data_IF_819045212172
#
_entry.id   IF_819045212172
#
_cell.length_a   1.000
_cell.length_b   1.000
_cell.length_c   1.000
_cell.angle_alpha   90.00
_cell.angle_beta   90.00
_cell.angle_gamma   90.00
#
_symmetry.space_group_name_H-M   'P 1'
#
loop_
_entity.id
_entity.type
_entity.pdbx_description
1 polymer ?
#
# COMPACT_ATOMS: atom_id res chain seq x y z
N UNK A 1 -24.92 3.88 34.35
CA UNK A 1 -24.97 4.25 32.69
C UNK A 1 -23.72 3.37 31.79
N UNK A 2 -22.76 3.03 32.39
CA UNK A 2 -21.68 2.11 31.31
C UNK A 2 -22.43 1.14 31.54
N UNK A 3 -23.51 0.28 32.20
CA UNK A 3 -23.55 -1.23 31.97
C UNK A 3 -24.49 -1.77 31.15
N UNK A 4 -25.65 -0.37 31.30
CA UNK A 4 -26.34 -0.54 29.94
C UNK A 4 -25.93 -0.68 28.67
N UNK A 5 -25.26 0.49 28.61
CA UNK A 5 -24.58 0.17 27.12
C UNK A 5 -23.28 -0.46 27.02
N UNK A 6 -22.48 -1.25 28.27
CA UNK A 6 -22.02 -2.06 27.63
C UNK A 6 -23.03 -3.59 27.00
N UNK A 7 -23.73 -3.53 27.96
CA UNK A 7 -25.22 -4.88 27.43
C UNK A 7 -25.51 -4.57 26.00
N UNK A 8 -26.37 -3.15 25.54
CA UNK A 8 -26.68 -3.25 23.88
C UNK A 8 -25.73 -3.06 23.38
N UNK A 9 -24.55 -2.65 23.43
CA UNK A 9 -23.13 -3.04 22.33
C UNK A 9 -23.36 -4.82 22.13
N UNK A 10 -23.13 -5.04 23.35
CA UNK A 10 -22.76 -6.14 22.92
C UNK A 10 -23.50 -7.32 22.72
N UNK A 11 -25.15 -6.93 22.59
CA UNK A 11 -26.36 -7.64 22.01
C UNK A 11 -26.45 -7.26 20.39
N UNK A 12 -26.27 -5.69 20.20
CA UNK A 12 -26.47 -5.64 18.53
C UNK A 12 -24.83 -6.10 18.02
N UNK A 13 -23.63 -6.32 18.44
CA UNK A 13 -22.53 -7.19 17.85
C UNK A 13 -22.95 -8.48 17.46
N UNK A 14 -23.44 -9.15 18.54
CA UNK A 14 -24.40 -10.49 18.63
C UNK A 14 -25.52 -10.73 17.25
N UNK A 15 -26.14 -9.73 17.16
CA UNK A 15 -27.13 -9.95 16.60
C UNK A 15 -26.38 -9.55 14.87
N UNK A 16 -25.69 -8.87 14.64
CA UNK A 16 -24.53 -8.63 13.28
C UNK A 16 -23.77 -9.50 13.14
N UNK A 17 -23.30 -10.28 14.22
CA UNK A 17 -22.66 -12.39 13.96
C UNK A 17 -23.82 -12.64 13.42
N UNK A 18 -24.94 -13.05 14.22
CA UNK A 18 -26.34 -13.80 13.46
C UNK A 18 -26.40 -13.53 11.88
N UNK A 19 -26.47 -12.20 11.43
CA UNK A 19 -27.00 -11.71 10.61
C UNK A 19 -25.92 -12.10 9.68
N UNK A 20 -24.58 -11.80 10.04
CA UNK A 20 -23.60 -12.08 9.14
C UNK A 20 -23.68 -13.72 8.28
N UNK A 21 -24.33 -14.52 9.35
CA UNK A 21 -23.86 -16.28 9.59
C UNK A 21 -25.23 -16.88 8.48
N UNK A 22 -26.12 -16.32 9.00
CA UNK A 22 -27.70 -16.39 8.97
C UNK A 22 -27.82 -15.89 7.32
N UNK A 23 -27.51 -14.79 6.99
CA UNK A 23 -28.26 -13.82 5.62
C UNK A 23 -26.93 -13.16 5.22
N UNK A 24 -26.06 -13.76 4.67
CA UNK A 24 -24.70 -13.13 4.34
C UNK A 24 -25.05 -11.86 3.20
N UNK A 25 -25.61 -12.63 2.55
CA UNK A 25 -26.35 -10.85 1.26
C UNK A 25 -27.16 -9.79 1.98
N UNK A 26 -27.54 -10.03 2.85
CA UNK A 26 -28.43 -8.63 3.58
C UNK A 26 -27.40 -8.31 4.50
N UNK A 27 -26.42 -8.72 5.01
CA UNK A 27 -25.37 -8.45 5.76
C UNK A 27 -23.94 -7.68 4.67
N UNK A 28 -23.73 -8.20 3.77
CA UNK A 28 -23.17 -7.52 2.75
C UNK A 28 -23.80 -5.79 2.80
N UNK A 29 -24.69 -5.80 2.20
CA UNK A 29 -25.92 -4.80 2.06
C UNK A 29 -25.78 -3.83 3.35
N UNK A 30 -25.77 -4.30 4.73
CA UNK A 30 -25.35 -3.32 5.80
C UNK A 30 -24.00 -3.09 6.19
N UNK A 31 -23.13 -3.74 5.43
CA UNK A 31 -21.71 -3.21 5.38
C UNK A 31 -21.21 -2.44 4.68
N UNK A 32 -22.22 -2.52 3.56
CA UNK A 32 -22.16 -0.97 2.35
C UNK A 32 -21.94 0.42 3.19
N UNK A 33 -23.25 0.23 4.41
CA UNK A 33 -23.16 1.86 5.05
C UNK A 33 -22.45 1.68 6.50
N UNK A 34 -22.52 0.21 6.86
CA UNK A 34 -22.13 0.36 8.48
C UNK A 34 -20.68 -0.25 8.58
N UNK A 35 -19.88 -0.59 7.40
CA UNK A 35 -18.42 -1.07 7.63
C UNK A 35 -17.45 0.27 8.47
N UNK A 36 -17.70 1.29 7.97
CA UNK A 36 -16.70 2.28 8.60
C UNK A 36 -17.19 2.55 10.51
N UNK A 37 -18.22 2.35 10.30
CA UNK A 37 -18.03 2.47 12.26
C UNK A 37 -17.97 1.56 12.99
N UNK A 38 -17.93 -0.09 12.20
CA UNK A 38 -17.60 -0.96 12.68
C UNK A 38 -15.75 -1.41 12.75
N UNK A 39 -14.91 -0.45 11.87
CA UNK A 39 -14.09 -0.42 11.88
C UNK A 39 -13.61 0.95 12.81
N UNK A 40 -14.10 2.36 13.00
CA UNK A 40 -13.50 3.01 14.00
C UNK A 40 -13.89 2.47 15.17
N UNK A 41 -14.93 1.45 15.64
CA UNK A 41 -15.10 0.58 16.71
C UNK A 41 -13.31 -0.06 17.28
N UNK A 42 -12.45 -0.49 16.24
CA UNK A 42 -11.17 -1.17 16.30
C UNK A 42 -10.71 -0.14 17.31
N UNK A 43 -10.63 1.26 16.80
CA UNK A 43 -9.90 1.95 17.65
C UNK A 43 -10.11 1.91 19.20
N UNK A 44 -11.79 2.75 19.04
CA UNK A 44 -12.48 3.42 20.32
C UNK A 44 -12.63 2.30 21.53
N UNK A 45 -12.86 0.87 20.85
CA UNK A 45 -13.82 -0.09 21.38
C UNK A 45 -12.49 -1.44 21.83
N UNK A 46 -11.55 -1.18 22.92
CA UNK A 46 -10.79 -2.77 23.11
C UNK A 46 -11.69 -3.90 23.25
N UNK A 47 -12.96 -4.09 24.26
CA UNK A 47 -13.29 -4.63 24.78
C UNK A 47 -14.26 -5.70 23.80
N UNK A 48 -14.09 -4.94 22.49
CA UNK A 48 -14.82 -5.76 21.79
C UNK A 48 -14.51 -6.02 20.07
N UNK A 49 -12.80 -5.56 20.63
CA UNK A 49 -11.89 -5.71 19.12
C UNK A 49 -12.39 -7.33 18.22
N UNK A 50 -12.42 -8.00 19.04
CA UNK A 50 -12.34 -9.01 18.28
C UNK A 50 -13.36 -9.55 17.62
N UNK A 51 -14.50 -9.63 18.46
CA UNK A 51 -15.73 -9.78 17.95
C UNK A 51 -15.94 -8.56 16.79
N UNK A 52 -15.43 -7.13 16.84
CA UNK A 52 -15.32 -6.62 15.44
C UNK A 52 -14.36 -7.02 14.46
N UNK A 53 -13.52 -7.78 14.46
CA UNK A 53 -12.47 -8.05 13.31
C UNK A 53 -13.27 -9.15 12.82
N UNK A 54 -14.52 -9.89 13.69
CA UNK A 54 -15.12 -10.80 12.66
C UNK A 54 -16.08 -10.57 12.06
N UNK A 55 -16.78 -9.20 12.07
CA UNK A 55 -17.40 -8.57 11.49
C UNK A 55 -17.14 -7.51 10.15
N UNK A 56 -16.14 -7.09 10.31
CA UNK A 56 -15.90 -6.11 9.19
C UNK A 56 -15.16 -6.51 8.23
N UNK A 57 -15.68 -5.98 7.17
CA UNK A 57 -15.51 -6.61 5.76
C UNK A 57 -14.60 -5.73 4.49
N UNK A 58 -13.94 -6.51 3.42
CA UNK A 58 -13.18 -6.14 2.95
C UNK A 58 -13.34 -6.11 1.68
N UNK A 59 -12.67 -5.53 1.02
CA UNK A 59 -12.96 -5.74 -0.82
C UNK A 59 -11.06 -6.76 -0.32
N UNK A 60 -11.26 -7.80 -1.89
CA UNK A 60 -9.87 -8.36 -2.08
C UNK A 60 -9.28 -8.51 -3.71
N UNK A 61 -8.40 -8.91 -4.28
CA UNK A 61 -7.86 -8.71 -5.40
C UNK A 61 -8.70 -10.11 -6.23
N UNK A 62 -8.84 -11.33 -5.71
CA UNK A 62 -9.54 -12.45 -5.85
C UNK A 62 -10.58 -12.69 -6.04
N UNK A 63 -12.02 -11.82 -5.05
CA UNK A 63 -13.25 -11.88 -4.90
C UNK A 63 -13.95 -10.65 -5.65
N UNK A 64 -14.81 -10.91 -6.27
CA UNK A 64 -15.97 -9.25 -6.46
C UNK A 64 -16.51 -9.55 -5.19
N UNK A 65 -17.10 -8.42 -4.48
CA UNK A 65 -17.56 -8.39 -2.97
C UNK A 65 -16.85 -8.25 -2.11
N UNK A 66 -17.25 -8.61 -0.96
CA UNK A 66 -16.87 -8.45 0.38
C UNK A 66 -15.92 -9.79 0.99
N UNK A 67 -15.28 -9.60 1.49
CA UNK A 67 -14.36 -11.00 1.91
C UNK A 67 -14.21 -10.30 4.07
N UNK A 68 -14.24 -11.57 4.81
CA UNK A 68 -13.96 -11.05 6.07
C UNK A 68 -12.10 -11.89 5.83
N UNK A 69 -11.66 -11.32 7.28
CA UNK A 69 -10.11 -11.89 7.38
C UNK A 69 -10.59 -13.55 7.77
N UNK A 70 -11.36 -13.92 8.11
CA UNK A 70 -11.69 -15.68 8.60
C UNK A 70 -11.36 -16.05 7.27
N UNK A 71 -12.28 -15.56 6.62
CA UNK A 71 -12.81 -16.60 4.84
C UNK A 71 -11.35 -16.25 4.52
N UNK A 72 -10.68 -14.43 4.37
CA UNK A 72 -9.47 -14.72 3.60
C UNK A 72 -8.22 -15.69 4.14
N UNK A 73 -7.90 -16.20 5.51
CA UNK A 73 -7.37 -17.14 6.33
C UNK A 73 -7.51 -18.63 6.31
N UNK A 74 -8.69 -18.78 5.79
CA UNK A 74 -9.07 -20.26 4.76
C UNK A 74 -8.47 -20.18 3.14
N UNK A 75 -8.49 -19.08 2.61
CA UNK A 75 -7.77 -19.05 1.51
C UNK A 75 -6.68 -18.90 1.27
N UNK A 76 -5.31 -18.41 2.44
CA UNK A 76 -3.97 -18.56 2.72
C UNK A 76 -3.52 -19.42 1.89
N UNK A 77 -2.29 -19.00 1.47
CA UNK A 77 -1.34 -20.81 0.85
C UNK A 77 -0.38 -20.79 2.17
N UNK A 78 -0.03 -22.31 1.81
CA UNK A 78 0.43 -23.18 3.32
C UNK A 78 2.28 -22.18 3.19
N UNK A 79 2.29 -21.92 1.76
CA UNK A 79 3.65 -20.42 1.81
C UNK A 79 3.59 -18.81 2.40
N UNK A 80 2.81 -18.76 2.57
CA UNK A 80 1.75 -17.52 2.69
C UNK A 80 2.20 -17.27 4.43
N UNK A 81 2.85 -16.01 4.61
CA UNK A 81 3.22 -15.64 5.89
C UNK A 81 2.11 -15.04 6.80
N UNK A 82 1.99 -14.03 5.93
CA UNK A 82 1.11 -12.64 6.73
C UNK A 82 -0.63 -12.66 5.69
N UNK A 83 -1.52 -11.88 6.22
CA UNK A 83 -2.37 -11.34 5.33
C UNK A 83 -2.06 -9.78 4.92
N UNK A 84 -2.13 -9.89 3.45
CA UNK A 84 -1.73 -8.96 2.81
C UNK A 84 -2.63 -7.75 2.80
N UNK A 85 -2.65 -6.26 2.88
CA UNK A 85 -3.41 -5.49 2.55
C UNK A 85 -2.42 -4.28 1.69
N UNK A 86 -4.06 -3.44 0.78
CA UNK A 86 -3.20 -2.48 0.37
C UNK A 86 -4.68 -1.06 1.29
N UNK A 87 -3.92 0.32 1.20
CA UNK A 87 -4.54 1.37 1.89
C UNK A 87 -4.21 2.45 1.28
N UNK A 88 -5.21 3.53 1.38
CA UNK A 88 -4.95 4.82 1.24
C UNK A 88 -5.11 5.47 -0.03
N UNK A 89 -5.85 4.55 -0.94
CA UNK A 89 -7.00 5.03 -2.29
C UNK A 89 -8.28 4.74 -2.16
N UNK A 90 -9.09 5.41 -3.07
CA UNK A 90 -10.20 4.77 -3.66
C UNK A 90 -9.82 3.04 -4.67
N UNK A 91 -10.75 2.43 -4.54
CA UNK A 91 -11.00 0.84 -4.56
C UNK A 91 -10.37 0.30 -6.61
N UNK A 92 -10.11 1.68 -6.99
CA UNK A 92 -9.80 1.37 -8.52
C UNK A 92 -8.11 2.08 -9.09
N UNK A 93 -7.94 2.88 -8.02
CA UNK A 93 -6.71 3.06 -7.63
C UNK A 93 -5.78 2.01 -7.31
N UNK A 94 -6.51 1.72 -5.85
CA UNK A 94 -5.40 0.16 -5.38
C UNK A 94 -5.86 -1.09 -6.16
N UNK A 95 -6.63 -1.48 -6.89
CA UNK A 95 -6.72 -2.41 -7.80
C UNK A 95 -5.87 -2.36 -8.90
N UNK A 96 -5.17 -1.21 -9.32
CA UNK A 96 -4.19 -0.79 -10.51
C UNK A 96 -2.68 -0.57 -10.17
N UNK A 97 -2.86 -0.23 -8.67
CA UNK A 97 -1.11 -0.28 -8.23
C UNK A 97 -0.40 -1.44 -8.39
N UNK A 98 0.87 -1.33 -8.70
CA UNK A 98 1.76 -1.95 -9.53
C UNK A 98 2.61 -2.71 -8.40
N UNK A 99 2.00 -2.22 -6.89
CA UNK A 99 2.50 -2.92 -6.34
C UNK A 99 2.07 -4.45 -5.55
N UNK A 100 0.73 -4.90 -6.75
CA UNK A 100 -0.08 -6.03 -6.10
C UNK A 100 0.33 -6.94 -6.98
N UNK A 101 1.08 -6.93 -8.23
CA UNK A 101 1.31 -7.73 -8.99
C UNK A 101 2.39 -8.77 -8.50
N UNK A 102 3.17 -8.62 -7.63
CA UNK A 102 4.11 -10.20 -7.38
C UNK A 102 2.87 -10.89 -6.13
N UNK A 103 2.44 -10.32 -5.86
CA UNK A 103 2.00 -10.91 -5.40
C UNK A 103 0.85 -11.83 -5.49
N UNK A 104 0.02 -11.57 -6.59
CA UNK A 104 -0.91 -12.29 -7.28
C UNK A 104 0.22 -13.23 -8.17
N UNK A 105 1.18 -12.79 -8.94
CA UNK A 105 2.41 -13.79 -9.27
C UNK A 105 2.86 -15.34 -8.58
N UNK A 106 2.78 -14.76 -7.21
CA UNK A 106 2.38 -15.99 -6.35
C UNK A 106 1.99 -16.51 -5.87
N UNK A 107 0.62 -15.98 -6.24
CA UNK A 107 -1.01 -16.53 -6.12
C UNK A 107 -1.32 -16.21 -4.14
N UNK A 108 -0.67 -14.79 -3.97
CA UNK A 108 -1.10 -14.40 -2.80
C UNK A 108 -2.39 -13.96 -2.81
N UNK A 109 -3.56 -13.72 -2.28
CA UNK A 109 -4.56 -12.51 -1.81
C UNK A 109 -4.19 -11.78 -1.30
N UNK A 110 -4.82 -10.40 -2.28
CA UNK A 110 -4.27 -9.12 -1.43
C UNK A 110 -5.23 -8.30 -1.09
N UNK A 111 -6.06 -7.43 0.10
CA UNK A 111 -6.72 -6.80 0.95
C UNK A 111 -7.01 -5.34 -0.04
N UNK A 112 -7.80 -5.23 -0.57
CA UNK A 112 -7.93 -3.77 -0.68
C UNK A 112 -9.04 -2.84 0.10
N UNK A 113 -8.15 -1.85 1.03
CA UNK A 113 -8.44 -1.58 1.43
C UNK A 113 -9.05 -0.02 1.46
N UNK A 114 -10.43 0.56 0.83
CA UNK A 114 -10.60 1.70 0.19
C UNK A 114 -11.53 2.62 1.36
N UNK A 115 -11.51 2.10 2.57
CA UNK A 115 -12.12 3.22 3.50
C UNK A 115 -10.61 4.04 3.84
N UNK A 116 -11.03 5.52 4.21
CA UNK A 116 -9.60 6.51 4.22
C UNK A 116 -9.44 6.18 5.79
N UNK A 117 -10.23 5.38 7.01
CA UNK A 117 -9.93 4.94 7.79
C UNK A 117 -8.98 3.65 8.23
N UNK A 118 -8.99 2.95 6.96
CA UNK A 118 -8.00 1.88 7.33
C UNK A 118 -6.57 2.14 7.43
N UNK A 119 -6.01 3.17 7.09
CA UNK A 119 -4.78 3.38 6.83
C UNK A 119 -4.24 3.80 8.52
N UNK A 120 -5.36 4.21 9.20
CA UNK A 120 -4.80 4.46 10.73
C UNK A 120 -5.53 3.38 11.45
N UNK A 121 -6.52 2.58 10.98
CA UNK A 121 -7.06 1.66 12.20
C UNK A 121 -5.91 -0.22 12.50
N UNK A 122 -6.41 -0.54 11.04
CA UNK A 122 -5.56 -1.47 10.81
C UNK A 122 -4.01 -1.70 11.17
N UNK A 123 -3.30 -0.89 10.86
CA UNK A 123 -1.88 -0.94 11.46
C UNK A 123 -1.81 -0.84 12.98
N UNK A 124 -3.04 -0.27 13.91
CA UNK A 124 -2.86 -0.40 15.36
C UNK A 124 -3.65 -2.26 15.54
N UNK A 125 -4.33 -2.74 14.72
CA UNK A 125 -4.84 -3.65 14.94
C UNK A 125 -3.56 -4.37 15.05
N UNK A 126 -2.69 -4.73 13.78
CA UNK A 126 -1.18 -5.83 13.86
C UNK A 126 -1.73 -6.84 13.15
N UNK A 127 -2.46 -7.88 13.94
CA UNK A 127 -2.40 -9.22 13.79
C UNK A 127 -4.31 -9.47 13.66
N UNK A 128 -4.29 -10.46 13.23
CA UNK A 128 -5.66 -11.43 13.40
C UNK A 128 -5.28 -13.11 13.44
N UNK A 129 -5.64 -13.59 14.30
CA UNK A 129 -5.75 -15.48 14.74
C UNK A 129 -3.86 -15.53 14.30
N UNK A 130 -3.30 -14.44 15.20
CA UNK A 130 -1.83 -14.64 15.23
C UNK A 130 -0.87 -14.29 13.99
N UNK A 131 -1.70 -14.36 13.11
CA UNK A 131 -0.76 -13.78 11.77
C UNK A 131 -1.06 -12.33 11.73
N UNK A 132 0.00 -11.68 11.26
CA UNK A 132 0.74 -10.61 10.84
C UNK A 132 -0.73 -10.08 9.12
N UNK A 133 -0.78 -8.60 9.70
CA UNK A 133 -1.78 -7.59 8.99
C UNK A 133 -0.50 -6.66 8.21
N UNK A 134 -0.16 -6.86 7.13
CA UNK A 134 1.04 -6.44 6.55
C UNK A 134 0.76 -5.36 5.16
N UNK A 135 1.16 -4.25 5.23
CA UNK A 135 1.04 -3.08 4.12
C UNK A 135 1.71 -3.74 3.42
N UNK A 136 1.64 -3.88 1.75
CA UNK A 136 2.50 -3.99 0.99
C UNK A 136 2.88 -2.84 0.25
N UNK A 137 2.60 -1.41 0.63
CA UNK A 137 3.42 -0.23 0.55
C UNK A 137 4.50 -0.06 1.59
N UNK A 138 4.70 -0.88 2.49
CA UNK A 138 5.58 -0.92 3.38
C UNK A 138 6.88 -1.24 2.69
N UNK A 139 8.07 -0.68 3.10
CA UNK A 139 9.54 -1.59 2.78
C UNK A 139 9.89 -2.98 3.21
N UNK A 140 9.37 -3.28 4.64
CA UNK A 140 9.33 -4.57 4.75
C UNK A 140 8.74 -5.68 4.47
N UNK A 141 7.51 -5.27 3.63
CA UNK A 141 6.47 -6.30 2.83
C UNK A 141 7.25 -7.37 2.05
N UNK A 142 8.07 -7.04 1.32
CA UNK A 142 8.87 -7.07 0.23
C UNK A 142 9.98 -8.62 0.99
N UNK A 143 10.21 -8.48 1.82
CA UNK A 143 11.08 -9.74 2.58
C UNK A 143 9.90 -11.03 2.58
N UNK A 144 9.10 -10.94 2.12
CA UNK A 144 7.98 -12.43 2.32
C UNK A 144 7.60 -12.58 0.63
N UNK A 145 7.87 -11.78 0.02
CA UNK A 145 8.12 -12.53 -1.23
C UNK A 145 9.85 -12.09 -1.93
N UNK A 146 10.45 -11.61 -1.83
CA UNK A 146 11.86 -11.51 -2.14
C UNK A 146 12.56 -13.05 -2.44
N UNK A 147 13.14 -13.65 -3.35
CA UNK A 147 13.74 -14.78 -3.83
C UNK A 147 15.29 -14.07 -4.03
N UNK A 148 15.90 -15.67 -3.90
CA UNK A 148 17.68 -15.35 -4.26
C UNK A 148 18.17 -14.34 -5.19
N UNK A 149 17.44 -15.15 -6.43
CA UNK A 149 18.00 -14.38 -7.64
C UNK A 149 17.48 -12.79 -7.58
N UNK A 150 16.35 -12.14 -6.78
CA UNK A 150 16.02 -10.71 -6.62
C UNK A 150 17.13 -10.42 -5.94
N UNK A 151 18.05 -11.09 -4.82
CA UNK A 151 19.23 -10.51 -4.04
C UNK A 151 20.60 -10.30 -5.28
N UNK A 152 20.47 -11.43 -6.24
CA UNK A 152 21.37 -10.88 -7.22
C UNK A 152 21.81 -9.82 -7.99
N UNK A 153 19.85 -9.85 -8.75
CA UNK A 153 19.73 -8.56 -9.82
C UNK A 153 19.93 -7.09 -8.75
N UNK A 154 19.17 -7.47 -7.47
CA UNK A 154 20.02 -6.04 -6.81
C UNK A 154 21.65 -5.72 -6.79
N UNK A 155 22.24 -6.61 -6.36
CA UNK A 155 23.70 -6.39 -6.79
C UNK A 155 24.55 -5.94 -7.42
N UNK A 156 23.49 -6.64 -8.85
CA UNK A 156 24.15 -6.06 -10.40
C UNK A 156 23.32 -4.30 -10.47
N UNK A 157 22.66 -4.18 -10.09
CA UNK A 157 21.62 -2.63 -10.27
C UNK A 157 22.62 -1.57 -9.35
N UNK A 158 23.18 -1.92 -8.20
CA UNK A 158 23.63 -1.02 -7.20
C UNK A 158 24.48 0.16 -7.69
N UNK A 159 25.35 0.12 -9.04
CA UNK A 159 25.76 1.37 -9.95
C UNK A 159 24.57 2.20 -10.49
N UNK A 160 23.46 1.60 -10.94
CA UNK A 160 22.25 2.40 -11.70
C UNK A 160 21.21 3.13 -10.17
N UNK A 161 21.03 2.46 -9.14
CA UNK A 161 20.41 2.77 -8.00
C UNK A 161 21.18 4.13 -7.86
N UNK A 162 22.58 3.75 -6.85
CA UNK A 162 23.42 5.02 -6.74
C UNK A 162 23.17 6.05 -7.75
N UNK A 163 23.41 6.13 -9.13
CA UNK A 163 23.04 7.57 -10.10
C UNK A 163 21.87 7.96 -9.59
N UNK A 164 20.86 7.09 -9.93
CA UNK A 164 19.62 7.53 -9.56
C UNK A 164 19.37 8.55 -7.83
N UNK A 165 20.19 7.74 -6.67
CA UNK A 165 19.98 8.29 -5.92
C UNK A 165 20.93 9.44 -5.85
N UNK A 166 21.64 9.60 -6.24
CA UNK A 166 22.58 11.17 -6.26
C UNK A 166 22.02 12.16 -6.95
N UNK A 167 21.32 11.79 -8.31
CA UNK A 167 20.77 12.59 -8.79
C UNK A 167 19.40 13.28 -8.21
N UNK A 168 18.79 12.51 -7.73
CA UNK A 168 17.38 13.25 -6.71
C UNK A 168 17.51 13.56 -5.27
N UNK A 169 18.53 13.35 -4.47
CA UNK A 169 19.18 13.64 -3.60
C UNK A 169 18.25 13.70 -2.15
N UNK A 170 18.01 14.21 -1.60
CA UNK A 170 16.72 14.52 -0.53
C UNK A 170 15.58 13.79 -0.57
N UNK A 171 14.69 13.99 -1.88
CA UNK A 171 14.00 14.28 -2.61
C UNK A 171 13.61 12.66 -2.04
N UNK A 172 14.50 11.65 -1.84
CA UNK A 172 14.05 10.50 -1.40
C UNK A 172 15.20 9.72 -0.66
N UNK A 173 13.83 8.77 0.87
CA UNK A 173 15.16 8.62 1.66
C UNK A 173 16.10 7.33 0.92
N UNK A 174 15.79 6.52 0.09
CA UNK A 174 16.77 5.76 -0.52
C UNK A 174 16.34 5.44 -1.94
N UNK A 175 17.15 4.76 -2.47
CA UNK A 175 16.94 3.98 -4.01
C UNK A 175 17.27 2.23 -3.70
N UNK A 176 15.99 1.66 -4.47
CA UNK A 176 16.23 0.40 -4.02
C UNK A 176 15.74 -0.81 -5.23
N UNK A 177 16.29 -1.54 -5.44
CA UNK A 177 16.00 -2.31 -6.51
C UNK A 177 14.53 -2.98 -6.04
N UNK A 178 13.77 -3.06 -7.09
CA UNK A 178 12.11 -3.80 -6.50
C UNK A 178 12.26 -4.72 -6.97
N UNK A 179 11.79 -6.28 -5.73
CA UNK A 179 11.33 -7.58 -6.19
C UNK A 179 9.73 -7.52 -6.67
N UNK A 180 9.51 -6.71 -6.45
CA UNK A 180 7.62 -6.47 -6.91
C UNK A 180 6.81 -6.55 -7.84
N UNK A 181 8.07 -4.87 -9.02
CA UNK A 181 7.94 -4.97 -9.83
C UNK A 181 7.58 -5.57 -10.81
N UNK A 182 6.84 -5.69 -12.09
CA UNK A 182 6.71 -6.11 -13.21
C UNK A 182 7.05 -5.29 -14.81
N UNK A 183 5.95 -4.94 -15.27
CA UNK A 183 5.69 -3.55 -16.20
C UNK A 183 6.25 -2.52 -16.00
N UNK A 184 6.22 -1.76 -14.94
CA UNK A 184 6.40 -0.46 -14.43
C UNK A 184 8.25 -0.51 -13.70
N UNK A 185 8.58 0.82 -14.38
CA UNK A 185 9.84 1.19 -13.90
C UNK A 185 10.28 1.39 -11.98
N UNK A 186 9.49 2.08 -11.77
CA UNK A 186 9.53 2.45 -10.77
C UNK A 186 8.10 2.40 -9.45
N UNK A 187 7.86 2.14 -8.53
CA UNK A 187 7.41 3.17 -7.40
C UNK A 187 7.64 3.23 -6.06
N UNK A 188 6.82 3.82 -5.83
CA UNK A 188 7.25 4.43 -4.26
C UNK A 188 7.01 3.74 -3.42
N UNK A 189 7.38 3.47 -2.22
CA UNK A 189 7.16 2.89 -0.43
C UNK A 189 7.63 3.78 0.81
N UNK A 190 6.92 3.13 1.46
CA UNK A 190 7.31 4.20 2.76
C UNK A 190 7.83 3.06 3.65
N UNK A 191 9.08 3.77 4.78
CA UNK A 191 9.43 2.96 5.83
C UNK A 191 8.36 2.44 6.74
N UNK A 192 8.37 1.20 7.63
CA UNK A 192 7.95 0.44 8.48
C UNK A 192 7.03 1.34 9.23
N UNK A 193 8.40 2.69 10.25
CA UNK A 193 7.65 3.43 10.83
C UNK A 193 7.19 4.74 10.53
N UNK A 194 7.24 5.18 9.34
CA UNK A 194 6.83 6.06 8.35
C UNK A 194 5.38 6.48 8.69
N UNK A 195 4.64 7.32 8.50
CA UNK A 195 2.90 7.26 7.97
C UNK A 195 2.88 7.64 6.36
N UNK A 196 2.39 6.70 5.90
CA UNK A 196 1.93 6.66 4.40
C UNK A 196 1.36 8.14 3.88
N UNK A 197 1.32 8.04 2.83
CA UNK A 197 1.12 9.31 2.57
C UNK A 197 0.06 9.85 2.54
N UNK A 198 -1.23 8.94 2.34
CA UNK A 198 -2.84 9.56 2.80
C UNK A 198 -3.10 9.48 4.45
N UNK A 199 -2.25 9.15 5.37
CA UNK A 199 -1.99 9.02 6.26
C UNK A 199 -1.58 10.52 7.18
N UNK A 200 -0.78 11.17 6.08
CA UNK A 200 0.36 12.23 6.47
C UNK A 200 -1.24 13.62 5.64
N UNK A 201 -1.17 13.54 4.90
CA UNK A 201 -2.37 14.34 4.42
C UNK A 201 -3.33 14.30 5.12
N UNK A 202 -4.05 13.57 5.42
CA UNK A 202 -5.05 13.36 6.70
C UNK A 202 -4.81 14.06 8.17
N UNK A 203 -3.36 13.98 8.37
CA UNK A 203 -2.72 14.34 9.96
C UNK A 203 -2.70 16.04 9.34
N UNK A 204 -2.33 16.29 8.30
CA UNK A 204 -2.44 18.03 7.81
C UNK A 204 -4.01 18.48 7.56
N UNK A 205 -4.98 17.84 7.16
CA UNK A 205 -5.82 18.38 6.87
C UNK A 205 -6.58 18.66 8.54
N UNK A 206 -6.37 17.54 9.62
CA UNK A 206 -6.55 18.06 10.85
C UNK A 206 -5.98 19.03 11.73
N UNK A 207 -4.95 19.70 10.64
CA UNK A 207 -4.10 20.85 11.47
C UNK A 207 -2.70 20.59 11.92
N UNK A 208 -2.30 19.57 11.38
CA UNK A 208 -1.07 18.72 12.11
C UNK A 208 0.09 19.80 11.06
N UNK A 209 0.88 20.80 11.20
CA UNK A 209 1.12 21.40 10.45
C UNK A 209 2.93 21.13 10.59
N UNK A 210 3.35 20.40 11.71
CA UNK A 210 4.50 20.42 11.24
C UNK A 210 4.94 18.50 11.90
N UNK A 211 4.77 18.17 11.09
CA UNK A 211 5.26 16.98 10.15
C UNK A 211 6.40 16.95 9.35
N UNK A 212 7.13 15.91 9.46
CA UNK A 212 8.45 16.12 8.51
C UNK A 212 7.68 15.79 6.81
N UNK A 213 8.98 16.75 6.34
CA UNK A 213 8.41 16.35 4.78
C UNK A 213 8.42 14.71 4.06
N UNK A 214 7.48 14.51 3.56
CA UNK A 214 7.32 13.23 2.87
C UNK A 214 8.59 12.63 1.62
N UNK A 215 9.12 11.79 2.62
CA UNK A 215 10.63 11.72 1.85
C UNK A 215 10.34 9.67 1.74
N UNK A 216 9.98 9.34 0.27
CA UNK A 216 9.49 7.79 0.09
C UNK A 216 10.83 7.44 -0.16
N UNK A 217 10.55 6.11 0.04
CA UNK A 217 11.93 5.36 -0.57
C UNK A 217 11.39 5.11 -2.04
N UNK A 218 12.07 4.91 -3.37
CA UNK A 218 11.76 4.98 -4.33
C UNK A 218 12.50 3.03 -4.72
N UNK A 219 11.59 2.38 -5.39
CA UNK A 219 11.96 1.38 -5.94
C UNK A 219 11.66 1.26 -7.24
N UNK A 220 12.93 0.73 -8.11
CA UNK A 220 13.51 0.81 -9.44
C UNK A 220 13.75 -1.19 -9.78
N UNK A 221 12.52 -1.01 -11.10
CA UNK A 221 12.58 -2.54 -11.77
C UNK A 221 14.09 -2.25 -12.63
N UNK A 222 14.94 -3.39 -12.24
CA UNK A 222 16.44 -3.06 -12.59
C UNK A 222 16.17 -3.87 -14.44
N UNK A 223 14.79 -4.74 -14.11
CA UNK A 223 15.06 -5.63 -15.73
C UNK A 223 14.15 -4.47 -16.82
N UNK A 224 13.63 -3.51 -16.33
CA UNK A 224 12.91 -2.72 -16.86
C UNK A 224 13.52 -1.62 -18.05
N UNK A 225 13.22 -1.96 -19.22
CA UNK A 225 14.11 -1.38 -20.69
C UNK A 225 14.62 0.21 -20.27
N UNK A 226 13.49 1.00 -19.85
CA UNK A 226 14.03 2.75 -19.30
C UNK A 226 15.61 2.40 -17.95
N UNK A 227 15.28 1.53 -17.41
CA UNK A 227 16.74 1.97 -16.30
C UNK A 227 17.76 0.90 -17.23
N UNK A 228 17.66 0.10 -17.64
CA UNK A 228 18.77 -0.72 -18.54
C UNK A 228 19.01 0.70 -19.02
N UNK A 229 18.73 1.27 -20.24
CA UNK A 229 18.98 2.15 -20.49
C UNK A 229 19.38 3.44 -20.42
N UNK A 230 19.03 3.95 -18.64
CA UNK A 230 19.81 4.68 -17.66
C UNK A 230 21.27 4.43 -17.10
N UNK A 231 21.18 2.94 -16.75
CA UNK A 231 22.66 2.31 -16.25
C UNK A 231 23.43 2.78 -17.31
N UNK A 232 23.42 2.61 -18.56
CA UNK A 232 24.40 2.96 -20.01
C UNK A 232 24.63 4.54 -20.61
N UNK A 233 23.55 5.52 -19.92
CA UNK A 233 23.74 6.74 -19.76
C UNK A 233 24.66 7.59 -18.96
N UNK A 234 25.73 8.24 -18.98
CA UNK A 234 26.77 8.93 -18.62
C UNK A 234 26.35 10.63 -19.24
N UNK A 235 25.75 11.28 -19.30
CA UNK A 235 25.33 12.43 -19.45
C UNK A 235 24.59 12.67 -18.02
N UNK A 236 24.85 13.77 -17.19
CA UNK A 236 24.09 13.64 -16.08
C UNK A 236 23.22 14.78 -16.04
N UNK A 237 23.02 15.86 -17.15
CA UNK A 237 21.71 16.12 -17.37
C UNK A 237 20.44 15.68 -17.28
N UNK A 238 20.64 13.91 -18.43
CA UNK A 238 19.78 13.12 -18.82
C UNK A 238 19.42 12.60 -17.82
N UNK A 239 20.74 12.19 -16.88
CA UNK A 239 20.34 11.06 -15.67
C UNK A 239 19.22 12.07 -14.67
N UNK A 240 19.81 13.23 -14.27
CA UNK A 240 18.91 13.84 -13.37
C UNK A 240 17.00 14.37 -14.33
N UNK A 241 17.32 13.99 -15.34
CA UNK A 241 15.75 14.41 -15.81
C UNK A 241 15.21 13.13 -15.92
N UNK A 242 15.40 11.83 -16.27
CA UNK A 242 15.29 10.89 -16.10
C UNK A 242 14.40 10.20 -14.46
N UNK A 243 15.59 10.43 -13.48
CA UNK A 243 15.55 10.33 -12.07
C UNK A 243 14.46 10.92 -11.75
N UNK A 244 14.39 12.04 -12.00
CA UNK A 244 12.90 13.26 -11.71
C UNK A 244 12.27 12.69 -12.34
N UNK A 245 11.77 11.98 -13.40
CA UNK A 245 10.55 11.61 -13.90
C UNK A 245 10.33 10.43 -13.59
N UNK A 246 11.05 9.57 -13.00
CA UNK A 246 10.75 8.19 -12.65
C UNK A 246 9.72 8.21 -11.21
N UNK A 247 10.47 9.17 -10.34
CA UNK A 247 10.37 9.64 -9.05
C UNK A 247 8.55 10.26 -9.14
N UNK A 248 8.47 11.10 -9.91
CA UNK A 248 7.36 11.81 -10.35
C UNK A 248 6.24 10.89 -10.75
N UNK A 249 6.17 10.03 -12.04
CA UNK A 249 5.20 9.44 -12.21
C UNK A 249 4.96 8.33 -11.00
N UNK A 250 5.81 7.85 -10.12
CA UNK A 250 5.30 6.94 -9.23
C UNK A 250 5.22 7.77 -7.78
N UNK A 251 5.06 8.70 -7.83
CA UNK A 251 4.32 9.58 -6.92
C UNK A 251 3.03 9.93 -7.42
N UNK A 252 2.91 10.13 -8.59
CA UNK A 252 1.11 10.76 -9.37
C UNK A 252 0.63 8.81 -9.19
N UNK A 253 1.11 7.57 -9.70
CA UNK A 253 0.63 6.34 -9.31
C UNK A 253 0.26 5.61 -7.84
N UNK A 254 0.88 6.57 -7.04
CA UNK A 254 0.10 6.56 -5.85
C UNK A 254 -1.19 8.22 -5.23
N UNK A 255 -1.12 8.47 -6.42
CA UNK A 255 -2.29 9.55 -6.14
C UNK A 255 -1.72 10.87 -5.04
N UNK A 256 -0.17 11.14 -5.30
CA UNK A 256 0.52 12.07 -4.85
C UNK A 256 0.78 13.32 -5.87
N UNK A 257 0.33 14.34 -5.34
CA UNK A 257 0.10 15.81 -6.19
C UNK A 257 1.57 15.96 -6.51
N UNK A 258 2.53 16.04 -7.38
CA UNK A 258 3.82 16.13 -7.70
C UNK A 258 4.11 18.41 -7.35
N UNK A 259 5.04 18.45 -6.86
CA UNK A 259 5.38 19.50 -6.69
C UNK A 259 5.31 20.77 -7.44
N UNK A 260 5.97 20.29 -8.57
CA UNK A 260 6.63 21.00 -9.80
C UNK A 260 6.01 20.73 -11.31
N UNK A 261 4.93 20.45 -11.27
CA UNK A 261 3.90 19.70 -12.62
C UNK A 261 4.75 20.41 -14.07
N UNK A 262 5.07 21.25 -13.98
CA UNK A 262 5.18 22.10 -14.95
C UNK A 262 6.78 21.55 -15.54
N UNK A 263 7.57 21.41 -14.44
CA UNK A 263 8.79 20.79 -14.29
C UNK A 263 8.92 19.35 -15.12
N UNK A 264 8.27 18.46 -14.38
CA UNK A 264 7.72 17.55 -15.01
C UNK A 264 7.50 17.28 -16.06
N UNK A 265 6.77 17.83 -16.48
CA UNK A 265 6.27 18.14 -18.15
C UNK A 265 7.46 18.19 -19.16
N UNK A 266 8.01 19.63 -18.75
CA UNK A 266 9.44 19.82 -19.50
C UNK A 266 10.49 18.72 -19.42
N UNK A 267 10.62 17.91 -18.62
CA UNK A 267 11.34 17.00 -18.37
C UNK A 267 11.36 15.87 -19.07
N UNK A 268 9.56 15.81 -19.40
CA UNK A 268 9.38 14.36 -19.83
C UNK A 268 9.63 14.42 -21.42
N UNK A 269 9.07 16.08 -21.81
CA UNK A 269 9.28 16.57 -23.25
C UNK A 269 10.86 16.59 -23.71
N UNK A 270 11.73 16.73 -22.63
CA UNK A 270 13.05 16.63 -23.26
C UNK A 270 13.42 15.22 -23.11
N UNK A 271 13.57 14.43 -22.51
CA UNK A 271 13.64 12.91 -22.60
C UNK A 271 13.08 12.25 -24.05
N UNK A 272 12.08 12.52 -24.29
CA UNK A 272 11.37 12.18 -25.83
C UNK A 272 11.72 13.13 -26.71
N UNK A 273 12.13 13.89 -26.93
CA UNK A 273 12.65 14.84 -27.85
C UNK A 273 14.77 14.09 -28.47
N UNK A 274 15.07 13.88 -27.28
CA UNK A 274 16.15 13.17 -27.33
C UNK A 274 16.20 11.75 -27.71
N UNK A 275 14.94 11.29 -27.54
CA UNK A 275 14.94 9.82 -27.68
C UNK A 275 14.31 9.53 -28.99
N UNK A 276 13.09 10.23 -29.98
CA UNK A 276 12.39 10.34 -30.78
C UNK A 276 13.49 10.78 -31.86
#
# INVERSE_FOLDING_TARGET
>A
MSSIRNASVKKLLSEFKRLSESNPEKYDEFITQFNRPLKEGLYSDFSNRDTLLELIRFKSTELEGFTSLAAYKERMREDQKSIYYLAGGDEQTLRKSPLINAYKNKGFEVLIMDDEIDDIVIPTVGRYDDIELKAINKSSAVDDIKTDEDKEKEKAAKPVLKKIKDALGDRVKEVVASSRLDESPSCIVVDENDPTVQMQQMLKAMGQTELPEFTPILEINPDHPVIKRLAEIDDMEMISDISTVLLDQALLAEGVMIKQPVEFVQKLNAILSKTL
#
